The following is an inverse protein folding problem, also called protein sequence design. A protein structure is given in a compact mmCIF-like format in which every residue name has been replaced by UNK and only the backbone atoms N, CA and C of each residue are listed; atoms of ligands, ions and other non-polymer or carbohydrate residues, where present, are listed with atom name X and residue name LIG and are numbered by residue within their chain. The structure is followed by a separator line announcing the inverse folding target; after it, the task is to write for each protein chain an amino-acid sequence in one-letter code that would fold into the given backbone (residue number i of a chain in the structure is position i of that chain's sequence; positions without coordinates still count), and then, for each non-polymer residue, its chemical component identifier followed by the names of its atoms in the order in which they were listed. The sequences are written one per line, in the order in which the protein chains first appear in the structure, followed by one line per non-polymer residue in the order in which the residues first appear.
data_IF_066822684381
#
_entry.id   IF_066822684381
#
_cell.length_a   1.000
_cell.length_b   1.000
_cell.length_c   1.000
_cell.angle_alpha   90.00
_cell.angle_beta   90.00
_cell.angle_gamma   90.00
#
_symmetry.space_group_name_H-M   'P 1'
#
loop_
_entity.id
_entity.type
_entity.pdbx_description
1 polymer ?
#
# COMPACT_ATOMS: atom_id res chain seq x y z
N UNK A 1 -38.34 -60.08 -7.92
CA UNK A 1 -37.82 -58.59 -8.96
C UNK A 1 -37.06 -58.18 -8.03
N UNK A 2 -35.94 -57.93 -6.75
CA UNK A 2 -35.39 -56.86 -6.44
C UNK A 2 -34.86 -56.10 -7.23
N UNK A 3 -34.65 -54.77 -6.82
CA UNK A 3 -34.13 -53.42 -7.67
C UNK A 3 -34.01 -52.63 -6.20
N UNK A 4 -33.00 -52.64 -5.67
CA UNK A 4 -31.92 -52.01 -5.07
C UNK A 4 -32.05 -50.91 -5.59
N UNK A 5 -32.20 -49.30 -4.89
CA UNK A 5 -32.22 -48.10 -5.54
C UNK A 5 -30.88 -47.51 -4.51
N UNK A 6 -29.97 -46.85 -4.95
CA UNK A 6 -28.26 -46.82 -4.23
C UNK A 6 -28.74 -45.43 -4.04
N UNK A 7 -27.98 -45.03 -2.44
CA UNK A 7 -27.73 -44.10 -1.88
C UNK A 7 -26.96 -43.02 -2.60
N UNK A 8 -27.17 -41.68 -2.39
CA UNK A 8 -26.48 -40.31 -2.80
C UNK A 8 -25.87 -39.98 -1.83
N UNK A 9 -25.05 -40.41 -1.39
CA UNK A 9 -23.67 -38.75 -0.71
C UNK A 9 -23.47 -37.73 -0.81
N UNK A 10 -24.36 -36.63 -0.45
CA UNK A 10 -23.59 -35.38 -1.31
C UNK A 10 -22.41 -34.76 -0.13
N UNK A 11 -21.11 -34.71 -1.18
CA UNK A 11 -19.77 -34.36 -0.46
C UNK A 11 -19.75 -33.02 -0.43
N UNK A 12 -19.96 -32.10 0.58
CA UNK A 12 -19.81 -30.75 0.30
C UNK A 12 -18.23 -30.30 0.66
N UNK A 13 -17.95 -29.99 -1.05
CA UNK A 13 -16.21 -29.49 -1.81
C UNK A 13 -16.12 -28.12 -0.90
N UNK A 14 -15.58 -28.10 0.30
CA UNK A 14 -15.10 -26.56 1.07
C UNK A 14 -13.93 -26.34 0.47
N UNK A 15 -14.75 -26.00 -0.74
CA UNK A 15 -13.32 -25.00 -1.24
C UNK A 15 -12.00 -23.99 -0.69
N UNK A 16 -11.32 -24.22 0.00
CA UNK A 16 -10.17 -23.37 0.13
C UNK A 16 -9.57 -22.47 -0.41
N UNK A 17 -10.12 -21.19 -0.32
CA UNK A 17 -9.58 -20.58 -1.57
C UNK A 17 -8.50 -19.82 -0.82
N UNK A 18 -7.29 -20.34 -1.08
CA UNK A 18 -5.55 -19.58 -1.10
C UNK A 18 -5.91 -18.59 -1.52
N UNK A 19 -5.63 -17.72 -0.72
CA UNK A 19 -5.53 -15.97 -1.40
C UNK A 19 -3.92 -15.90 -2.07
N UNK A 20 -4.39 -16.03 -3.09
CA UNK A 20 -3.09 -16.19 -4.05
C UNK A 20 -1.73 -14.82 -3.22
N UNK A 21 -0.71 -15.35 -3.35
CA UNK A 21 0.77 -14.72 -3.30
C UNK A 21 0.83 -12.79 -3.43
N UNK A 22 0.34 -12.44 -2.52
CA UNK A 22 0.77 -10.97 -2.23
C UNK A 22 2.35 -10.55 -2.06
N UNK A 23 3.12 -11.83 -1.24
CA UNK A 23 4.74 -11.70 -0.76
C UNK A 23 5.28 -11.20 -1.48
N UNK A 24 5.68 -11.40 -2.76
CA UNK A 24 6.47 -10.80 -3.44
C UNK A 24 6.68 -9.65 -3.71
N UNK A 25 5.43 -8.69 -4.04
CA UNK A 25 5.99 -6.75 -4.05
C UNK A 25 5.97 -6.35 -2.86
N UNK A 26 5.70 -7.05 -1.67
CA UNK A 26 5.90 -6.42 -0.64
C UNK A 26 7.02 -6.76 0.07
N UNK A 27 7.87 -7.13 -0.32
CA UNK A 27 9.46 -7.36 0.35
C UNK A 27 10.43 -6.75 -0.53
N UNK A 28 11.37 -6.12 0.14
CA UNK A 28 12.61 -5.31 -0.82
C UNK A 28 13.27 -5.98 -1.43
N UNK A 29 13.51 -5.58 -2.71
CA UNK A 29 14.45 -6.41 -3.32
C UNK A 29 15.96 -6.48 -2.83
N UNK A 30 16.88 -5.74 -1.46
CA UNK A 30 17.58 -5.60 -0.99
C UNK A 30 17.81 -4.60 0.15
N UNK A 31 18.72 -4.34 0.47
CA UNK A 31 18.66 -3.51 1.77
C UNK A 31 18.49 -1.64 1.60
N UNK A 32 17.78 -1.43 0.29
CA UNK A 32 18.25 -0.10 0.20
C UNK A 32 17.29 0.97 1.23
N UNK A 33 16.13 0.03 1.71
CA UNK A 33 15.29 0.57 2.44
C UNK A 33 15.09 0.07 4.26
N UNK A 34 16.38 -0.82 4.42
CA UNK A 34 16.94 -1.18 6.01
C UNK A 34 16.31 0.02 7.08
N UNK A 35 16.96 1.04 6.72
CA UNK A 35 16.51 2.20 7.83
C UNK A 35 15.32 2.02 7.71
N UNK A 36 14.20 2.36 7.20
CA UNK A 36 12.71 2.40 7.24
C UNK A 36 11.97 1.29 7.85
N UNK A 37 12.91 0.01 7.17
CA UNK A 37 12.38 -1.19 8.14
C UNK A 37 13.26 -1.38 9.77
N UNK A 38 13.90 -0.79 9.86
CA UNK A 38 14.21 -1.29 11.17
C UNK A 38 13.98 -0.08 11.87
N UNK A 39 13.48 1.08 11.78
CA UNK A 39 12.78 1.82 12.48
C UNK A 39 11.20 1.41 12.64
N UNK A 40 10.62 0.74 11.50
CA UNK A 40 8.91 0.73 11.67
C UNK A 40 9.18 -0.77 11.56
N UNK A 41 9.84 -1.48 11.54
CA UNK A 41 9.56 -3.25 11.81
C UNK A 41 9.21 -4.03 10.61
N UNK A 42 8.37 -2.91 9.48
CA UNK A 42 8.20 -3.82 8.14
C UNK A 42 8.56 -3.01 6.93
N UNK A 43 8.52 -3.25 5.85
CA UNK A 43 8.59 -2.39 4.79
C UNK A 43 7.88 -1.44 4.09
N UNK A 44 8.33 -0.70 3.39
CA UNK A 44 7.76 0.86 3.20
C UNK A 44 6.15 -0.05 2.22
N UNK A 45 6.49 -0.83 1.57
CA UNK A 45 5.22 -1.66 0.77
C UNK A 45 4.13 -2.57 1.98
N UNK A 46 4.65 -2.64 2.93
CA UNK A 46 4.13 -4.07 3.35
C UNK A 46 3.09 -2.42 4.62
N UNK A 47 3.89 -1.13 4.91
CA UNK A 47 2.97 -0.41 5.41
C UNK A 47 2.05 0.50 4.46
N UNK A 48 2.64 0.72 2.91
CA UNK A 48 1.69 1.11 2.56
C UNK A 48 -0.04 0.25 2.12
N UNK A 49 0.47 -1.23 2.14
CA UNK A 49 -0.21 -2.11 1.96
C UNK A 49 -1.54 -1.87 2.83
N UNK A 50 -1.16 -1.92 4.66
CA UNK A 50 -2.14 -1.96 4.95
C UNK A 50 -2.80 -0.53 5.20
N UNK A 51 -1.81 0.81 5.15
CA UNK A 51 -2.78 2.00 5.37
C UNK A 51 -3.95 2.16 4.11
N UNK A 52 -3.71 1.52 3.05
CA UNK A 52 -4.88 1.12 1.74
C UNK A 52 -5.88 0.31 1.82
N UNK A 53 -5.40 -0.76 2.80
CA UNK A 53 -6.48 -1.66 3.24
C UNK A 53 -7.80 -1.07 4.45
N UNK A 54 -7.19 -0.19 4.69
CA UNK A 54 -8.57 0.32 5.89
C UNK A 54 -9.38 0.83 5.12
N UNK A 55 -9.08 1.41 4.04
CA UNK A 55 -10.23 1.75 3.21
C UNK A 55 -10.78 0.50 2.41
N UNK A 56 -9.80 0.08 1.75
CA UNK A 56 -9.57 -1.07 0.69
C UNK A 56 -8.92 -2.65 1.34
N UNK A 57 -9.69 -3.30 1.55
CA UNK A 57 -9.38 -4.47 2.18
C UNK A 57 -8.99 -5.53 1.31
N UNK A 58 -9.24 -5.30 -0.14
CA UNK A 58 -8.50 -6.33 -1.14
C UNK A 58 -7.96 -5.68 -1.82
N UNK A 59 -7.20 -4.21 -1.22
CA UNK A 59 -5.85 -3.54 -2.00
C UNK A 59 -4.53 -4.88 -1.75
N UNK A 60 -4.05 -5.02 -2.69
CA UNK A 60 -2.62 -5.33 -3.18
C UNK A 60 -1.77 -4.35 -3.16
N UNK A 61 -0.85 -4.25 -3.38
CA UNK A 61 0.49 -3.29 -3.98
C UNK A 61 1.21 -4.37 -4.62
N UNK A 62 1.20 -3.57 -6.28
CA UNK A 62 1.35 -4.17 -7.26
C UNK A 62 3.07 -3.67 -7.17
N UNK A 63 3.89 -4.01 -8.32
CA UNK A 63 5.13 -3.89 -9.18
C UNK A 63 4.53 -2.25 -9.55
N UNK A 64 5.84 -1.58 -8.35
CA UNK A 64 5.67 0.31 -8.65
C UNK A 64 5.90 1.07 -9.74
N UNK A 65 5.54 1.62 -10.49
CA UNK A 65 6.41 2.52 -11.69
C UNK A 65 7.21 3.28 -12.03
N UNK A 66 8.43 2.89 -12.34
CA UNK A 66 9.66 4.13 -12.33
C UNK A 66 9.26 5.44 -13.04
N UNK A 67 8.12 5.46 -13.94
CA UNK A 67 7.55 6.89 -14.51
C UNK A 67 6.28 6.85 -13.38
N UNK A 68 7.08 8.21 -12.44
CA UNK A 68 6.36 8.55 -11.70
C UNK A 68 5.37 9.44 -11.64
N UNK A 69 3.98 9.24 -11.40
CA UNK A 69 4.17 8.49 -9.78
C UNK A 69 4.17 7.16 -9.80
N UNK A 70 4.54 6.37 -8.71
CA UNK A 70 4.21 4.78 -8.95
C UNK A 70 3.33 4.29 -8.71
N UNK A 71 2.04 4.57 -8.26
CA UNK A 71 0.51 4.35 -8.04
C UNK A 71 -0.08 5.34 -8.24
N UNK A 72 -1.35 5.21 -8.27
CA UNK A 72 -2.62 5.88 -8.22
C UNK A 72 -3.68 5.61 -7.42
N UNK A 73 -4.54 6.78 -6.48
CA UNK A 73 -5.18 6.75 -5.45
C UNK A 73 -6.68 6.39 -6.37
N UNK A 74 -6.83 4.92 -6.60
CA UNK A 74 -8.05 4.52 -7.51
C UNK A 74 -8.92 4.14 -6.52
N UNK A 75 -8.49 3.73 -4.74
CA UNK A 75 -9.66 3.43 -4.32
C UNK A 75 -11.49 4.23 -4.20
N UNK A 76 -12.54 3.03 -4.47
CA UNK A 76 -13.56 3.99 -4.14
C UNK A 76 -14.15 4.61 -2.69
N UNK A 77 -13.38 4.13 -1.83
CA UNK A 77 -13.41 5.17 -0.47
C UNK A 77 -11.29 5.19 -0.33
N UNK A 78 -11.41 6.64 -1.31
CA UNK A 78 -10.31 7.01 -0.69
C UNK A 78 -9.32 8.03 0.13
N UNK A 79 -10.15 7.94 0.96
CA UNK A 79 -9.37 8.53 2.14
C UNK A 79 -8.15 8.01 2.69
N UNK A 80 -7.47 7.19 2.53
CA UNK A 80 -6.38 5.98 3.01
C UNK A 80 -5.60 6.51 2.00
N UNK A 81 -5.93 6.82 0.57
CA UNK A 81 -4.78 6.94 -0.23
C UNK A 81 -4.72 8.86 -1.01
N UNK A 82 -5.99 9.11 -0.02
CA UNK A 82 -5.62 10.50 -1.11
C UNK A 82 -5.29 11.81 -0.03
N UNK A 83 -4.28 11.67 0.48
CA UNK A 83 -3.16 12.24 1.06
C UNK A 83 -1.02 12.02 0.63
N UNK A 84 -0.92 12.94 1.29
CA UNK A 84 0.78 13.08 1.07
C UNK A 84 1.61 11.79 1.46
N UNK A 85 0.96 11.28 2.52
CA UNK A 85 1.34 10.17 3.51
C UNK A 85 1.69 8.69 2.41
N UNK A 86 0.38 8.97 2.70
CA UNK A 86 0.30 7.54 1.05
C UNK A 86 0.90 7.59 -0.44
N UNK A 87 1.45 8.90 -0.40
CA UNK A 87 1.87 9.26 -1.89
C UNK A 87 3.75 8.72 -1.31
N UNK A 88 3.79 9.34 -0.41
CA UNK A 88 5.60 9.04 0.14
C UNK A 88 5.55 7.99 0.35
N UNK A 89 4.75 7.01 1.01
CA UNK A 89 4.82 5.44 1.19
C UNK A 89 4.86 4.63 -0.02
N UNK A 90 4.31 5.33 -0.89
CA UNK A 90 4.51 4.98 -2.56
C UNK A 90 5.46 4.80 -3.40
N UNK A 91 6.30 6.26 -2.81
CA UNK A 91 7.36 6.67 -3.14
C UNK A 91 9.03 5.79 -2.84
N UNK A 92 8.66 5.41 -1.23
CA UNK A 92 9.42 4.25 -0.60
C UNK A 92 9.61 2.99 -1.16
N UNK A 93 7.93 2.41 -1.39
CA UNK A 93 7.45 1.24 -2.32
C UNK A 93 8.22 1.14 -3.19
N UNK A 94 8.39 2.25 -4.44
CA UNK A 94 9.42 2.23 -5.20
C UNK A 94 10.84 2.08 -4.95
N UNK A 95 11.46 2.71 -3.76
CA UNK A 95 12.63 1.97 -3.43
C UNK A 95 13.08 1.10 -3.17
N UNK A 96 12.31 0.59 -2.63
CA UNK A 96 12.51 -1.07 -1.89
C UNK A 96 12.22 -1.63 -3.24
N UNK A 97 11.16 -1.92 -3.83
CA UNK A 97 10.92 -2.89 -5.04
C UNK A 97 12.09 -1.86 -5.59
N UNK A 98 12.92 -1.38 -6.03
CA UNK A 98 14.13 -1.42 -6.90
C UNK A 98 15.42 -1.28 -6.06
N UNK A 99 15.35 -1.50 -5.08
CA UNK A 99 16.94 -1.74 -4.17
C UNK A 99 17.98 -0.46 -4.37
N UNK A 100 16.65 0.71 -3.91
CA UNK A 100 17.19 2.04 -4.30
C UNK A 100 17.34 2.41 -2.78
N UNK A 101 18.32 3.23 -2.28
CA UNK A 101 18.56 3.73 -0.99
C UNK A 101 20.42 3.68 -0.41
N UNK A 102 20.36 4.62 0.48
CA UNK A 102 21.43 5.03 1.20
C UNK A 102 22.31 6.01 0.46
N UNK A 103 21.56 6.64 -0.35
CA UNK A 103 22.34 8.22 -0.91
C UNK A 103 21.24 8.98 -2.06
N UNK A 104 20.52 8.08 -2.61
CA UNK A 104 19.90 8.11 -4.15
C UNK A 104 18.65 7.52 -4.12
N UNK A 105 17.59 8.37 -4.62
CA UNK A 105 16.15 7.60 -3.98
C UNK A 105 15.26 7.90 -6.08
N UNK A 106 14.57 7.69 -6.05
CA UNK A 106 13.62 7.93 -7.31
C UNK A 106 12.56 9.50 -6.79
N UNK A 107 13.41 10.19 -7.84
CA UNK A 107 12.53 11.57 -7.95
C UNK A 107 11.33 11.75 -8.42
N UNK A 108 10.19 12.55 -7.43
CA UNK A 108 9.05 12.62 -8.24
C UNK A 108 9.11 14.71 -8.72
N UNK A 109 9.10 14.59 -10.00
CA UNK A 109 8.65 16.68 -10.06
C UNK A 109 7.55 16.79 -9.94
N UNK A 110 7.24 17.84 -9.10
CA UNK A 110 6.00 18.90 -9.27
C UNK A 110 5.37 18.40 -10.24
N UNK A 111 3.74 17.86 -10.01
CA UNK A 111 2.50 17.64 -10.03
C UNK A 111 2.65 16.36 -10.17
N UNK A 112 3.62 15.27 -9.63
CA UNK A 112 3.33 13.94 -9.26
C UNK A 112 2.33 13.48 -8.54
N UNK A 113 2.19 14.48 -7.57
CA UNK A 113 1.22 14.26 -6.18
C UNK A 113 -0.79 14.44 -6.65
N UNK A 114 -0.15 15.11 -7.68
CA UNK A 114 -1.53 15.83 -8.14
C UNK A 114 -1.68 14.47 -9.60
N UNK A 115 -1.03 14.46 -10.47
CA UNK A 115 -1.58 12.70 -10.94
C UNK A 115 -1.78 11.41 -10.08
N UNK A 116 -0.69 11.45 -8.82
CA UNK A 116 -0.93 10.24 -7.95
C UNK A 116 -2.28 10.68 -7.23
N UNK A 117 -3.08 11.73 -7.38
CA UNK A 117 -4.45 11.77 -6.65
C UNK A 117 -5.48 11.68 -7.45
N UNK A 118 -5.35 11.73 -9.01
CA UNK A 118 -6.29 11.67 -9.66
C UNK A 118 -7.51 12.61 -9.62
N UNK A 119 -8.48 11.82 -9.64
CA UNK A 119 -9.94 12.42 -9.34
C UNK A 119 -10.51 12.50 -7.77
N UNK A 120 -9.01 12.60 -6.60
CA UNK A 120 -9.43 13.00 -5.22
C UNK A 120 -9.81 13.98 -4.85
N UNK A 121 -11.26 13.66 -4.30
CA UNK A 121 -12.06 14.75 -4.11
C UNK A 121 -11.69 16.00 -2.48
N UNK A 122 -10.63 15.42 -1.99
CA UNK A 122 -10.25 16.29 -1.00
C UNK A 122 -8.62 15.75 -0.11
N UNK A 123 -7.75 15.90 -0.90
CA UNK A 123 -6.70 15.64 -0.67
C UNK A 123 -6.06 15.92 0.82
N UNK A 124 -5.56 15.34 1.41
CA UNK A 124 -4.59 15.95 2.73
C UNK A 124 -2.83 15.84 2.36
N UNK A 125 -2.80 17.52 2.66
CA UNK A 125 -0.86 17.33 2.91
C UNK A 125 -0.72 17.27 4.04
N UNK A 126 0.42 16.71 4.53
CA UNK A 126 1.12 16.42 5.77
C UNK A 126 0.29 15.91 6.64
N UNK A 127 -0.54 14.94 6.48
CA UNK A 127 -1.30 14.25 7.51
C UNK A 127 -2.43 13.60 7.15
N UNK A 128 -2.95 12.34 7.76
CA UNK A 128 -4.19 11.63 7.31
C UNK A 128 -5.47 12.40 7.94
N UNK A 129 -6.68 11.94 7.48
CA UNK A 129 -7.71 12.29 7.98
C UNK A 129 -8.23 11.88 9.27
N UNK A 130 -8.49 12.26 10.34
CA UNK A 130 -9.05 12.03 11.92
C UNK A 130 -9.20 10.49 11.71
N UNK A 131 -10.26 10.17 11.18
CA UNK A 131 -10.76 8.93 11.42
C UNK A 131 -9.44 7.73 10.74
N UNK A 132 -8.75 8.10 9.98
CA UNK A 132 -7.81 7.02 8.74
C UNK A 132 -6.65 7.20 9.92
N UNK A 133 -6.41 8.21 10.80
CA UNK A 133 -5.62 8.60 11.35
C UNK A 133 -5.85 7.83 13.22
N UNK A 134 -6.96 7.98 12.99
CA UNK A 134 -7.18 6.88 14.26
C UNK A 134 -7.37 5.55 14.04
N UNK A 135 -7.72 4.75 13.11
CA UNK A 135 -7.98 3.53 12.06
C UNK A 135 -6.34 3.17 12.43
N UNK A 136 -5.48 4.07 12.01
CA UNK A 136 -3.78 3.67 12.10
C UNK A 136 -3.12 3.44 13.43
N UNK A 137 -3.71 4.13 14.61
CA UNK A 137 -3.58 3.90 15.80
C UNK A 137 -3.96 2.88 16.35
N UNK A 138 -5.36 2.43 15.90
CA UNK A 138 -6.03 1.19 16.37
C UNK A 138 -5.68 -0.16 15.48
N UNK A 139 -5.05 0.00 14.58
CA UNK A 139 -4.25 -1.19 13.78
C UNK A 139 -3.25 -0.71 13.84
N UNK A 140 -2.38 -1.51 14.12
CA UNK A 140 -0.93 -1.41 14.84
C UNK A 140 -0.09 -1.53 13.37
N UNK A 141 -0.20 -0.06 12.63
CA UNK A 141 0.72 0.52 11.62
C UNK A 141 1.00 1.60 12.18
N UNK A 142 2.42 1.26 11.96
CA UNK A 142 3.91 2.36 12.29
C UNK A 142 3.82 2.99 10.85
N UNK A 143 3.98 3.89 11.22
CA UNK A 143 4.34 5.22 9.77
C UNK A 143 5.28 5.87 10.66
N UNK A 144 6.77 6.06 9.93
CA UNK A 144 7.99 7.27 10.59
C UNK A 144 6.96 8.44 10.48
N UNK A 145 7.55 8.83 11.47
CA UNK A 145 7.11 10.29 12.03
C UNK A 145 7.77 11.20 10.95
N UNK A 146 8.95 11.07 10.26
CA UNK A 146 9.59 11.97 8.98
C UNK A 146 8.14 11.68 7.86
N UNK A 147 7.91 11.13 7.83
CA UNK A 147 6.66 10.64 6.37
C UNK A 147 5.40 12.20 6.61
N UNK A 148 5.36 12.47 7.36
CA UNK A 148 3.91 13.44 8.53
C UNK A 148 4.68 14.86 7.78
N UNK A 149 6.31 14.77 7.62
CA UNK A 149 7.04 16.05 7.53
C UNK A 149 7.47 16.04 6.66
N UNK A 150 8.13 15.09 5.49
CA UNK A 150 9.21 15.03 4.35
C UNK A 150 8.13 15.55 3.39
N UNK A 151 6.82 16.12 2.91
CA UNK A 151 5.99 16.17 2.05
C UNK A 151 6.13 17.48 1.58
N UNK A 152 6.90 17.78 -0.15
CA UNK A 152 6.69 18.95 -0.11
C UNK A 152 5.69 19.66 -1.14
N UNK A 153 4.99 21.49 -0.92
CA UNK A 153 4.11 21.68 -0.87
C UNK A 153 3.62 21.44 -2.54
N UNK A 154 4.20 21.49 -3.62
CA UNK A 154 4.16 21.50 -4.59
C UNK A 154 3.79 20.25 -4.57
N UNK A 155 3.94 19.14 -4.43
CA UNK A 155 3.88 17.90 -4.98
C UNK A 155 5.02 16.86 -5.08
N UNK A 156 6.50 17.32 -4.73
CA UNK A 156 7.40 16.50 -5.27
C UNK A 156 7.79 15.61 -4.71
N UNK A 157 8.53 14.87 -4.84
CA UNK A 157 9.56 13.95 -4.28
C UNK A 157 10.88 13.88 -3.85
N UNK A 158 12.11 14.37 -3.61
CA UNK A 158 13.57 13.91 -3.29
C UNK A 158 13.52 12.80 -2.15
#
# INVERSE_FOLDING_TARGET
MQKTKIASLLAAALSLQAAGVAADNLVCNGTGMDWYTGMVGETPCQTYQKLRRICNSQYTVGVQSTATPPDFCTDQVSSCCCNTLAFSLSMLCLNCQQNIGNTTGYDAGTGAYQDYLGSCPNPQTKKLPTDIQTAVCNEPIKIDDDIYTNGWDDGSWF
#
